data_IF_175409752706
#
_entry.id   IF_175409752706
#
_cell.length_a   1.000
_cell.length_b   1.000
_cell.length_c   1.000
_cell.angle_alpha   90.00
_cell.angle_beta   90.00
_cell.angle_gamma   90.00
#
_symmetry.space_group_name_H-M   'P 1'
#
loop_
_entity.id
_entity.type
_entity.pdbx_description
1 polymer ?
#
# COMPACT_ATOMS: atom_id res chain seq x y z
N UNK A 1 10.66 29.52 12.20
CA UNK A 1 9.98 28.55 11.40
C UNK A 1 10.70 27.04 11.59
N UNK A 2 10.40 27.02 12.22
CA UNK A 2 11.12 25.33 12.43
C UNK A 2 10.43 24.00 11.97
N UNK A 3 9.15 24.19 12.77
CA UNK A 3 7.84 23.62 12.62
C UNK A 3 7.63 22.89 10.83
N UNK A 4 7.92 24.08 10.10
CA UNK A 4 7.35 23.77 8.17
C UNK A 4 8.71 22.56 7.60
N UNK A 5 9.79 22.45 8.38
CA UNK A 5 11.06 21.88 7.70
C UNK A 5 10.68 20.27 8.43
N UNK A 6 10.31 20.21 9.32
CA UNK A 6 9.86 18.90 10.26
C UNK A 6 8.68 18.17 9.40
N UNK A 7 7.81 19.45 9.36
CA UNK A 7 6.50 18.29 8.20
C UNK A 7 6.87 18.23 6.63
N UNK A 8 7.90 18.45 6.12
CA UNK A 8 8.25 18.18 5.00
C UNK A 8 9.33 17.25 4.71
N UNK A 9 9.86 17.00 6.25
CA UNK A 9 11.04 15.47 6.34
C UNK A 9 9.94 14.31 6.69
N UNK A 10 8.83 14.67 7.23
CA UNK A 10 8.04 13.50 7.79
C UNK A 10 6.74 13.20 6.10
N UNK A 11 6.54 14.22 5.17
CA UNK A 11 6.11 13.87 4.26
C UNK A 11 6.87 13.02 2.74
N UNK A 12 8.32 12.98 2.98
CA UNK A 12 9.04 12.93 2.54
C UNK A 12 8.94 11.43 3.07
N UNK A 13 9.65 10.80 4.15
CA UNK A 13 9.37 9.73 4.88
C UNK A 13 8.26 8.99 4.30
N UNK A 14 6.76 9.45 4.62
CA UNK A 14 5.71 8.88 4.29
C UNK A 14 5.78 8.32 3.01
N UNK A 15 6.33 9.06 1.63
CA UNK A 15 6.09 9.29 0.21
C UNK A 15 7.31 7.62 0.05
N UNK A 16 8.67 7.67 0.70
CA UNK A 16 8.91 6.30 0.51
C UNK A 16 8.47 5.40 1.30
N UNK A 17 8.32 5.17 2.37
CA UNK A 17 7.34 4.16 2.77
C UNK A 17 6.34 3.59 1.99
N UNK A 18 5.61 4.92 1.41
CA UNK A 18 4.40 4.33 -0.02
C UNK A 18 5.15 3.45 -0.47
N UNK A 19 6.22 4.11 -1.34
CA UNK A 19 6.78 3.31 -2.41
C UNK A 19 7.58 1.74 -1.70
N UNK A 20 8.30 1.95 -0.48
CA UNK A 20 8.15 0.51 -0.03
C UNK A 20 7.26 -0.47 -0.41
N UNK A 21 6.07 -0.45 0.29
CA UNK A 21 4.74 -0.86 0.40
C UNK A 21 4.63 -1.54 -1.09
N UNK A 22 4.45 -0.42 -1.83
CA UNK A 22 3.87 -0.83 -2.89
C UNK A 22 4.84 -1.90 -4.12
N UNK A 23 6.24 -1.98 -3.44
CA UNK A 23 7.37 -3.04 -4.30
C UNK A 23 6.97 -4.35 -3.50
N UNK A 24 6.98 -4.26 -1.83
CA UNK A 24 6.30 -5.38 -1.69
C UNK A 24 5.45 -5.88 -1.97
N UNK A 25 4.18 -5.26 -2.20
CA UNK A 25 3.30 -6.17 -2.19
C UNK A 25 2.64 -6.17 -4.14
N UNK A 26 3.89 -5.72 -5.01
CA UNK A 26 4.26 -6.29 -6.43
C UNK A 26 5.07 -7.35 -6.04
N UNK A 27 5.73 -7.55 -5.43
CA UNK A 27 6.76 -8.99 -5.28
C UNK A 27 5.46 -10.25 -4.63
N UNK A 28 4.69 -9.32 -3.54
CA UNK A 28 3.83 -11.15 -3.19
C UNK A 28 3.24 -11.78 -4.12
N UNK A 29 2.47 -10.39 -4.77
CA UNK A 29 1.73 -10.18 -5.99
C UNK A 29 2.56 -11.68 -7.42
N UNK A 30 3.29 -11.38 -7.61
CA UNK A 30 4.31 -12.24 -8.17
C UNK A 30 4.43 -13.69 -7.60
N UNK A 31 4.76 -13.71 -6.55
CA UNK A 31 4.88 -14.71 -5.70
C UNK A 31 3.10 -15.49 -6.12
N UNK A 32 2.35 -14.84 -5.39
CA UNK A 32 0.75 -15.53 -5.69
C UNK A 32 0.43 -15.64 -6.63
N UNK A 33 1.11 -15.38 -7.77
CA UNK A 33 0.37 -15.04 -9.05
C UNK A 33 0.29 -16.88 -9.80
N UNK A 34 1.28 -17.90 -9.30
CA UNK A 34 1.57 -18.98 -9.79
C UNK A 34 0.38 -19.78 -8.86
N UNK A 35 0.36 -19.15 -7.49
CA UNK A 35 -0.55 -20.41 -6.51
C UNK A 35 -1.82 -19.92 -6.13
N UNK A 36 -2.81 -18.71 -6.43
CA UNK A 36 -3.23 -18.12 -6.60
C UNK A 36 -4.23 -16.91 -7.43
N UNK A 37 -4.63 -16.94 -8.49
CA UNK A 37 -4.70 -15.54 -9.27
C UNK A 37 -5.89 -14.58 -8.40
N UNK A 38 -6.18 -15.13 -7.62
CA UNK A 38 -7.19 -14.23 -7.24
C UNK A 38 -6.78 -13.49 -5.71
N UNK A 39 -5.52 -14.00 -5.18
CA UNK A 39 -4.83 -13.18 -4.47
C UNK A 39 -3.95 -12.33 -4.91
N UNK A 40 -3.80 -12.48 -5.93
CA UNK A 40 -2.29 -12.42 -6.80
C UNK A 40 -2.40 -10.96 -7.45
N UNK A 41 -3.99 -10.94 -7.94
CA UNK A 41 -5.40 -9.90 -8.22
C UNK A 41 -5.84 -8.68 -7.24
N UNK A 42 -5.66 -9.17 -5.85
CA UNK A 42 -5.98 -8.60 -4.77
C UNK A 42 -4.65 -7.71 -4.41
N UNK A 43 -3.16 -8.10 -4.17
CA UNK A 43 -2.16 -7.50 -4.14
C UNK A 43 -1.89 -6.54 -5.05
N UNK A 44 -2.17 -6.80 -6.04
CA UNK A 44 -2.12 -5.75 -7.54
C UNK A 44 -2.43 -4.84 -7.14
N UNK A 45 -3.86 -4.85 -6.68
CA UNK A 45 -5.00 -3.68 -6.66
C UNK A 45 -4.94 -2.72 -5.39
N UNK A 46 -4.51 -3.46 -4.30
CA UNK A 46 -3.87 -2.70 -3.22
C UNK A 46 -2.35 -2.13 -3.53
N UNK A 47 -1.37 -2.40 -4.42
CA UNK A 47 -0.12 -2.23 -4.54
C UNK A 47 -0.63 -1.01 -5.90
N UNK A 48 -1.90 -0.66 -6.19
CA UNK A 48 -2.13 0.20 -7.37
C UNK A 48 -2.57 1.24 -6.43
N UNK A 49 -3.63 1.33 -5.47
CA UNK A 49 -4.29 2.17 -5.02
C UNK A 49 -3.27 2.90 -3.89
N UNK A 50 -1.79 2.32 -3.07
CA UNK A 50 -0.77 2.68 -2.56
C UNK A 50 0.20 3.72 -3.33
N UNK A 51 -0.06 3.23 -4.59
CA UNK A 51 0.85 3.95 -5.76
C UNK A 51 0.95 5.18 -5.41
N UNK A 52 2.38 5.84 -5.36
CA UNK A 52 2.88 7.47 -5.30
C UNK A 52 2.25 8.01 -6.77
N UNK A 53 1.74 7.66 -7.56
CA UNK A 53 1.18 8.52 -8.61
C UNK A 53 -0.16 8.62 -8.40
N UNK A 54 -0.75 7.98 -7.37
CA UNK A 54 -2.52 8.74 -7.21
C UNK A 54 -2.08 9.47 -6.15
N UNK A 55 -3.03 10.59 -6.79
CA UNK A 55 -3.40 12.20 -5.57
C UNK A 55 -5.06 12.00 -5.07
N UNK A 56 -4.53 10.75 -4.42
CA UNK A 56 -5.59 10.31 -3.23
C UNK A 56 -4.69 11.18 -2.02
N UNK A 57 -6.01 12.01 -1.33
CA UNK A 57 -5.55 12.31 -0.32
C UNK A 57 -4.85 11.66 1.01
N UNK A 58 -3.64 11.89 1.69
CA UNK A 58 -2.88 10.94 2.82
C UNK A 58 -4.14 10.04 3.54
N UNK A 59 -5.48 10.97 3.81
CA UNK A 59 -5.78 10.16 5.27
C UNK A 59 -6.67 9.30 4.25
N UNK A 60 -7.26 9.05 3.50
CA UNK A 60 -7.83 8.40 2.72
C UNK A 60 -7.13 7.17 1.93
N UNK A 61 -5.93 7.50 1.70
CA UNK A 61 -4.89 5.94 1.59
C UNK A 61 -4.51 5.02 2.72
N UNK A 62 -4.59 5.90 4.07
CA UNK A 62 -4.27 5.21 5.00
C UNK A 62 -5.44 4.24 5.13
N UNK A 63 -6.82 4.74 5.12
CA UNK A 63 -8.01 4.03 5.38
C UNK A 63 -8.28 2.78 4.63
N UNK A 64 -7.88 3.36 3.16
CA UNK A 64 -7.90 1.88 2.04
C UNK A 64 -6.56 0.93 2.58
N UNK A 65 -5.79 1.34 2.95
CA UNK A 65 -4.59 0.56 3.33
C UNK A 65 -5.27 -0.55 4.69
N UNK A 66 -5.71 -0.09 5.62
CA UNK A 66 -6.08 -0.57 6.64
C UNK A 66 -8.13 -1.47 6.68
N UNK A 67 -8.30 -0.94 5.66
CA UNK A 67 -9.73 -0.92 4.91
C UNK A 67 -9.07 -2.53 4.11
N UNK A 68 -7.98 -2.53 3.15
CA UNK A 68 -7.49 -3.37 2.37
C UNK A 68 -6.70 -4.18 3.17
N UNK A 69 -6.46 -4.09 3.95
CA UNK A 69 -5.44 -5.24 4.87
C UNK A 69 -6.49 -5.84 6.19
N UNK A 70 -7.76 -5.40 6.65
CA UNK A 70 -8.75 -6.06 7.02
C UNK A 70 -9.34 -6.88 5.83
N UNK A 71 -10.13 -6.71 5.01
CA UNK A 71 -10.61 -7.57 4.18
C UNK A 71 -9.85 -8.56 3.30
N UNK A 72 -8.12 -8.33 3.37
CA UNK A 72 -7.15 -9.48 3.22
C UNK A 72 -7.30 -10.67 4.54
N UNK A 73 -7.23 -9.89 5.50
CA UNK A 73 -7.24 -10.95 6.62
C UNK A 73 -8.56 -11.24 6.63
N UNK A 74 -10.36 -10.97 5.96
CA UNK A 74 -11.29 -11.30 6.47
C UNK A 74 -11.29 -12.35 4.76
N UNK A 75 -11.19 -12.28 3.93
CA UNK A 75 -11.07 -13.24 2.69
C UNK A 75 -9.99 -14.60 3.05
N UNK A 76 -9.36 -14.59 3.55
CA UNK A 76 -8.31 -15.61 4.42
C UNK A 76 -7.15 -15.40 2.99
N UNK A 77 -6.83 -14.57 2.95
CA UNK A 77 -5.65 -14.14 1.40
C UNK A 77 -4.14 -14.54 2.40
N UNK A 78 -3.99 -14.32 3.71
CA UNK A 78 -2.97 -14.08 4.82
C UNK A 78 -2.53 -15.52 5.31
N UNK A 79 -3.28 -16.68 4.88
CA UNK A 79 -3.26 -18.05 5.61
C UNK A 79 -2.14 -18.84 5.03
#
# INVERSE_FOLDING_TARGET
>A
MRYLYDAKLWDKLESIVEFLIMVALAITALIKFNSNTLEAVFYVTLAAIIAPFCEIEKRTKRYLLLGGFFFGIFAGYFN
#
